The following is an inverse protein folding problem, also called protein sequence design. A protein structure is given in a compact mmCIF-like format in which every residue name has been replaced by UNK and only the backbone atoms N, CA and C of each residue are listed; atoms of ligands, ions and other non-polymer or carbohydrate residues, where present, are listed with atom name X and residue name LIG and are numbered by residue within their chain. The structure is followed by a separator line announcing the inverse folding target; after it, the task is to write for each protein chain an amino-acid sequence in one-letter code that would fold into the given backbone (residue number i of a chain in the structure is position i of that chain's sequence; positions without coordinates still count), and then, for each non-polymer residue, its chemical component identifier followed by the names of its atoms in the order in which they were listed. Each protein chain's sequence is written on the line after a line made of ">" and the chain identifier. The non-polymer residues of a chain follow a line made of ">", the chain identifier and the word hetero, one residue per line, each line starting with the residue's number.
data_IF_006205945291
#
_entry.id   IF_006205945291
#
_cell.length_a   1.000
_cell.length_b   1.000
_cell.length_c   1.000
_cell.angle_alpha   90.00
_cell.angle_beta   90.00
_cell.angle_gamma   90.00
#
_symmetry.space_group_name_H-M   'P 1'
#
loop_
_entity.id
_entity.type
_entity.pdbx_description
1 polymer ?
#
# COMPACT_ATOMS: atom_id res chain seq x y z
N UNK A 1 20.12 -5.50 -0.28
CA UNK A 1 19.45 -3.58 -0.05
C UNK A 1 20.06 -3.57 1.02
N UNK A 2 20.68 -2.68 0.95
CA UNK A 2 21.02 -1.76 1.82
C UNK A 2 20.34 -0.13 2.79
N UNK A 3 20.67 -0.02 3.55
CA UNK A 3 19.40 1.64 3.99
C UNK A 3 19.01 2.40 3.11
N UNK A 4 20.14 3.07 2.24
CA UNK A 4 20.09 3.55 1.08
C UNK A 4 19.53 3.24 0.02
N UNK A 5 19.67 2.08 -0.49
CA UNK A 5 18.84 1.31 -1.54
C UNK A 5 17.36 1.37 -1.43
N UNK A 6 17.15 1.21 0.16
CA UNK A 6 15.58 0.86 0.57
C UNK A 6 15.15 2.42 0.41
N UNK A 7 15.65 3.30 0.98
CA UNK A 7 15.45 4.69 0.33
C UNK A 7 15.23 5.57 -0.26
N UNK A 8 15.72 5.01 -1.35
CA UNK A 8 15.99 5.61 -2.68
C UNK A 8 15.14 4.65 -4.15
N UNK A 9 15.21 3.32 -3.68
CA UNK A 9 14.34 2.26 -4.99
C UNK A 9 12.71 2.78 -5.33
N UNK A 10 13.10 2.48 -6.46
CA UNK A 10 12.13 2.64 -7.50
C UNK A 10 11.28 0.94 -7.69
N UNK A 11 11.92 0.23 -7.19
CA UNK A 11 11.91 -1.20 -7.73
C UNK A 11 10.50 -1.72 -6.35
N UNK A 12 9.39 -1.85 -6.26
CA UNK A 12 8.50 -2.21 -4.84
C UNK A 12 9.25 -4.05 -4.76
N UNK A 13 9.33 -4.38 -6.02
CA UNK A 13 9.43 -6.49 -5.77
C UNK A 13 10.74 -6.42 -5.76
N UNK A 14 11.62 -5.38 -5.99
CA UNK A 14 13.12 -6.04 -5.04
C UNK A 14 13.29 -5.67 -3.40
N UNK A 15 12.29 -4.16 -3.06
CA UNK A 15 11.77 -4.17 -1.68
C UNK A 15 11.30 -5.15 -1.09
N UNK A 16 10.55 -5.88 -1.62
CA UNK A 16 9.69 -6.66 -1.31
C UNK A 16 10.42 -8.27 -1.24
N UNK A 17 11.19 -9.00 -2.37
CA UNK A 17 12.27 -9.45 -2.13
C UNK A 17 13.05 -9.54 -0.71
N UNK A 18 13.56 -8.24 -0.67
CA UNK A 18 14.59 -8.19 0.85
C UNK A 18 13.42 -8.24 1.87
N UNK A 19 12.21 -7.71 1.99
CA UNK A 19 11.55 -8.36 2.88
C UNK A 19 11.40 -9.87 3.44
N UNK A 20 11.12 -10.55 2.75
CA UNK A 20 11.09 -11.81 2.32
C UNK A 20 12.33 -12.49 3.09
N UNK A 21 13.35 -12.25 2.47
CA UNK A 21 14.89 -12.62 2.36
C UNK A 21 15.20 -12.58 3.77
N UNK A 22 15.01 -11.49 4.51
CA UNK A 22 15.12 -11.28 5.89
C UNK A 22 14.63 -11.95 7.30
N UNK A 23 13.22 -12.98 6.75
CA UNK A 23 12.33 -13.07 7.72
C UNK A 23 11.04 -13.15 7.47
N UNK A 24 10.11 -13.98 8.12
CA UNK A 24 8.85 -13.77 8.46
C UNK A 24 8.06 -11.78 8.52
N UNK A 25 7.23 -11.62 7.63
CA UNK A 25 6.50 -10.86 6.91
C UNK A 25 5.23 -11.00 7.59
N UNK A 26 5.03 -10.51 8.44
CA UNK A 26 2.94 -9.80 8.51
C UNK A 26 2.35 -9.46 7.54
N UNK A 27 0.99 -10.72 7.64
CA UNK A 27 0.46 -11.14 6.51
C UNK A 27 -0.60 -9.91 6.09
N UNK A 28 -0.84 -9.43 7.50
CA UNK A 28 -1.74 -7.56 8.19
C UNK A 28 -0.81 -6.86 6.95
N UNK A 29 0.68 -6.51 7.42
CA UNK A 29 1.37 -5.61 6.28
C UNK A 29 1.24 -6.25 5.18
N UNK A 30 1.43 -6.80 4.66
CA UNK A 30 1.83 -7.58 3.05
C UNK A 30 0.12 -7.10 2.54
N UNK A 31 -0.73 -7.44 3.14
CA UNK A 31 -2.45 -7.39 2.54
C UNK A 31 -2.72 -5.92 2.65
N UNK A 32 -2.48 -4.96 3.64
CA UNK A 32 -2.07 -3.72 3.38
C UNK A 32 -1.66 -2.98 2.13
N UNK A 33 -0.35 -3.39 1.86
CA UNK A 33 0.38 -3.23 0.54
C UNK A 33 -0.21 -3.54 -0.79
N UNK A 34 -1.05 -4.59 -0.79
CA UNK A 34 -1.69 -5.03 -1.71
C UNK A 34 -3.03 -4.39 -1.71
N UNK A 35 -3.99 -3.47 -0.97
CA UNK A 35 -5.01 -2.88 -0.82
C UNK A 35 -4.14 -1.33 -1.71
N UNK A 36 -2.94 -0.96 -0.71
CA UNK A 36 -2.75 0.25 -1.28
C UNK A 36 -2.32 0.40 -2.75
N UNK A 37 -1.87 -0.64 -2.92
CA UNK A 37 -1.75 -1.27 -5.24
C UNK A 37 -3.23 -0.80 -5.68
N UNK A 38 -4.26 -1.49 -4.87
CA UNK A 38 -5.16 -1.45 -5.52
C UNK A 38 -5.99 0.27 -5.28
N UNK A 39 -6.03 0.92 -4.33
CA UNK A 39 -6.09 2.09 -4.23
C UNK A 39 -5.35 3.28 -4.90
N UNK A 40 -4.13 2.92 -5.21
CA UNK A 40 -3.79 4.06 -6.70
C UNK A 40 -4.33 3.90 -7.32
N UNK A 41 -4.79 2.51 -8.19
CA UNK A 41 -5.85 2.33 -9.40
C UNK A 41 -7.20 2.13 -8.99
N UNK A 42 -7.81 3.12 -7.96
CA UNK A 42 -9.33 2.92 -7.27
C UNK A 42 -10.30 3.53 -9.05
N UNK A 43 -9.51 4.58 -9.31
CA UNK A 43 -10.41 5.13 -10.57
C UNK A 43 -10.60 4.10 -11.69
N UNK A 44 -9.70 3.25 -11.66
CA UNK A 44 -9.92 2.47 -12.83
C UNK A 44 -10.21 0.38 -12.28
N UNK A 45 -10.73 1.00 -11.41
CA UNK A 45 -11.56 -0.70 -10.56
C UNK A 45 -12.91 -0.06 -11.17
N UNK A 46 -13.67 -0.43 -12.03
CA UNK A 46 -14.58 0.30 -12.34
C UNK A 46 -16.09 -0.63 -11.47
N UNK A 47 -15.90 -1.75 -11.28
CA UNK A 47 -16.94 -3.04 -10.82
C UNK A 47 -17.00 -2.54 -9.20
N UNK A 48 -18.42 -2.80 -8.96
CA UNK A 48 -18.66 -2.84 -7.84
C UNK A 48 -17.89 -3.88 -6.78
N UNK A 49 -17.58 -5.16 -7.60
CA UNK A 49 -17.58 -6.25 -6.45
C UNK A 49 -16.04 -6.10 -6.24
N UNK A 50 -14.78 -5.77 -7.23
CA UNK A 50 -13.55 -5.40 -7.15
C UNK A 50 -13.43 -4.70 -5.86
N UNK A 51 -13.82 -3.25 -5.93
CA UNK A 51 -14.14 -2.16 -4.95
C UNK A 51 -14.62 -3.15 -3.54
N UNK A 52 -14.96 -3.46 -3.56
CA UNK A 52 -15.93 -4.78 -1.92
C UNK A 52 -14.93 -5.60 -1.78
N UNK A 53 -14.24 -6.04 -2.34
CA UNK A 53 -13.06 -7.47 -2.47
C UNK A 53 -11.92 -6.03 -1.84
N UNK A 54 -11.27 -5.13 -2.15
CA UNK A 54 -10.44 -4.53 -1.64
C UNK A 54 -10.69 -4.28 -0.01
N UNK A 55 -11.94 -3.43 -0.42
CA UNK A 55 -12.59 -3.05 1.28
C UNK A 55 -12.65 -4.22 2.50
N UNK A 56 -12.71 -5.49 1.81
CA UNK A 56 -13.19 -6.85 2.72
C UNK A 56 -11.87 -6.81 3.14
N UNK A 57 -10.40 -7.01 1.89
CA UNK A 57 -9.08 -7.32 1.94
C UNK A 57 -8.64 -6.25 3.09
N UNK A 58 -9.05 -5.03 2.88
CA UNK A 58 -8.28 -4.03 4.11
C UNK A 58 -9.47 -4.22 5.30
N UNK A 59 -10.70 -4.97 5.82
CA UNK A 59 -10.98 -4.44 6.69
C UNK A 59 -10.71 -6.33 7.85
N UNK A 60 -10.16 -7.62 6.69
CA UNK A 60 -9.56 -8.96 7.07
C UNK A 60 -8.02 -8.39 7.67
N UNK A 61 -7.35 -7.63 6.97
CA UNK A 61 -6.21 -7.24 7.60
C UNK A 61 -5.97 -6.60 8.93
N UNK A 62 -7.11 -5.93 9.46
CA UNK A 62 -7.73 -5.72 10.88
C UNK A 62 -8.32 -6.13 11.95
N UNK A 63 -8.27 -7.61 11.01
CA UNK A 63 -9.27 -8.14 12.16
C UNK A 63 -10.98 -8.26 11.95
N UNK A 64 -11.41 -7.12 11.23
CA UNK A 64 -12.58 -6.50 11.12
C UNK A 64 -13.35 -7.65 9.91
N UNK A 65 -13.08 -8.52 9.57
CA UNK A 65 -13.66 -9.65 8.30
C UNK A 65 -12.44 -11.10 8.68
N UNK A 66 -13.68 -12.09 8.62
CA UNK A 66 -13.23 -13.29 8.37
C UNK A 66 -12.71 -14.04 7.26
N UNK A 67 -12.06 -15.54 7.30
CA UNK A 67 -11.32 -15.74 5.81
C UNK A 67 -13.39 -16.46 5.20
N UNK A 68 -14.17 -16.60 5.73
CA UNK A 68 -15.45 -16.58 5.05
C UNK A 68 -15.63 -15.24 4.32
N UNK A 69 -15.24 -14.03 4.47
CA UNK A 69 -15.66 -13.06 3.84
C UNK A 69 -14.63 -12.74 2.75
N UNK A 70 -13.13 -12.94 2.92
CA UNK A 70 -12.41 -13.20 1.47
C UNK A 70 -13.05 -14.37 0.59
N UNK A 71 -13.15 -15.59 1.08
CA UNK A 71 -13.48 -16.79 0.12
C UNK A 71 -14.54 -16.38 -0.84
N UNK A 72 -15.78 -15.90 -0.85
CA UNK A 72 -16.64 -15.05 -1.60
C UNK A 72 -15.65 -14.16 -3.02
N UNK A 73 -14.44 -13.71 -2.95
CA UNK A 73 -14.25 -12.90 -3.54
C UNK A 73 -13.00 -13.69 -4.46
N UNK A 74 -12.05 -15.01 -3.67
CA UNK A 74 -11.09 -15.55 -4.01
C UNK A 74 -11.20 -16.56 -4.92
N UNK A 75 -12.66 -16.87 -5.42
CA UNK A 75 -13.65 -17.97 -6.32
C UNK A 75 -14.03 -17.47 -7.22
N UNK A 76 -13.54 -17.18 -8.24
CA UNK A 76 -14.49 -16.55 -9.74
C UNK A 76 -13.34 -16.13 -10.73
N UNK A 77 -14.15 -15.24 -11.28
CA UNK A 77 -13.35 -13.90 -12.34
C UNK A 77 -12.38 -13.53 -11.93
N UNK A 78 -11.56 -13.29 -10.65
CA UNK A 78 -10.40 -13.10 -10.55
C UNK A 78 -8.77 -13.55 -10.87
N UNK A 79 -9.18 -14.90 -11.18
CA UNK A 79 -7.76 -15.72 -11.33
C UNK A 79 -8.27 -16.28 -12.63
N UNK A 80 -9.22 -16.25 -13.80
CA UNK A 80 -9.36 -16.14 -14.85
C UNK A 80 -9.14 -14.78 -15.93
N UNK A 81 -8.89 -13.50 -15.38
CA UNK A 81 -8.43 -12.50 -15.77
C UNK A 81 -7.27 -12.47 -16.73
N UNK A 82 -6.53 -13.76 -16.49
CA UNK A 82 -5.19 -14.06 -17.31
C UNK A 82 -5.20 -13.86 -18.78
N UNK A 83 -6.27 -14.00 -19.09
CA UNK A 83 -6.71 -14.19 -20.29
C UNK A 83 -7.06 -13.14 -21.39
N UNK A 84 -7.21 -11.87 -20.54
CA UNK A 84 -7.67 -10.82 -21.40
C UNK A 84 -6.49 -9.83 -20.54
N UNK A 85 -5.68 -9.02 -22.02
CA UNK A 85 -4.71 -7.80 -21.53
C UNK A 85 -4.66 -6.63 -21.67
N UNK A 86 -5.56 -6.11 -20.47
CA UNK A 86 -6.32 -4.84 -20.86
C UNK A 86 -6.30 -4.10 -19.43
N UNK A 87 -6.83 -2.84 -18.98
CA UNK A 87 -7.01 -1.72 -17.87
C UNK A 87 -8.29 -2.76 -16.73
N UNK A 88 -8.84 -3.42 -17.74
CA UNK A 88 -10.05 -3.81 -16.46
C UNK A 88 -9.55 -5.00 -15.86
N UNK A 89 -9.02 -6.03 -16.68
CA UNK A 89 -8.27 -7.27 -16.20
C UNK A 89 -7.40 -7.15 -15.43
N UNK A 90 -6.40 -6.35 -15.89
CA UNK A 90 -5.18 -6.13 -14.85
C UNK A 90 -5.80 -5.35 -13.50
N UNK A 91 -7.08 -4.54 -13.41
CA UNK A 91 -7.03 -3.77 -11.95
C UNK A 91 -8.63 -4.62 -11.25
N UNK A 92 -8.80 -5.59 -12.27
CA UNK A 92 -9.91 -6.70 -11.08
C UNK A 92 -8.64 -7.70 -10.21
N UNK A 93 -8.08 -8.12 -11.63
CA UNK A 93 -6.52 -9.05 -11.13
C UNK A 93 -6.14 -8.29 -9.87
N UNK A 94 -5.64 -7.01 -9.58
CA UNK A 94 -5.01 -6.51 -8.68
C UNK A 94 -6.16 -6.64 -7.16
N UNK A 95 -7.09 -6.56 -7.70
CA UNK A 95 -8.35 -6.44 -6.37
C UNK A 95 -8.16 -8.13 -6.22
N UNK A 96 -8.30 -9.18 -6.76
CA UNK A 96 -8.40 -10.37 -6.42
C UNK A 96 -7.19 -11.35 -5.87
N UNK A 97 -6.01 -10.82 -6.02
CA UNK A 97 -4.62 -11.41 -5.23
C UNK A 97 -5.36 -10.60 -4.38
N UNK A 98 -5.37 -9.29 -3.57
CA UNK A 98 -5.54 -8.50 -2.08
C UNK A 98 -6.42 -9.39 -1.07
N UNK A 99 -7.44 -10.52 -1.50
CA UNK A 99 -7.91 -11.32 -0.97
C UNK A 99 -7.71 -12.90 -0.98
N UNK A 100 -6.70 -13.19 -2.11
CA UNK A 100 -6.15 -14.85 -1.58
C UNK A 100 -6.20 -14.63 -0.29
N UNK A 101 -6.49 -16.23 0.05
CA UNK A 101 -5.73 -16.98 1.13
C UNK A 101 -5.53 -18.23 0.63
N UNK A 102 -4.51 -19.33 0.87
CA UNK A 102 -3.11 -18.00 1.59
C UNK A 102 -2.92 -16.99 1.03
N UNK A 103 -2.16 -15.87 1.62
CA UNK A 103 -1.50 -14.70 1.36
C UNK A 103 -0.47 -14.48 1.83
N UNK A 104 0.58 -14.55 0.83
CA UNK A 104 2.28 -14.25 1.37
C UNK A 104 2.88 -13.19 0.34
N UNK A 105 4.13 -13.21 0.31
CA UNK A 105 4.80 -12.18 -0.64
C UNK A 105 4.48 -12.57 -1.81
N UNK A 106 4.43 -13.92 -2.60
CA UNK A 106 4.08 -14.32 -3.63
C UNK A 106 2.62 -13.34 -4.05
N UNK A 107 1.52 -13.24 -3.46
CA UNK A 107 0.24 -13.00 -3.83
C UNK A 107 0.57 -11.15 -3.82
N UNK A 108 0.86 -11.05 -2.91
CA UNK A 108 1.35 -9.06 -3.08
C UNK A 108 1.66 -8.79 -4.06
N UNK A 109 3.20 -9.10 -4.66
CA UNK A 109 3.56 -8.97 -6.06
C UNK A 109 2.74 -9.14 -6.89
N UNK A 110 2.05 -10.48 -6.83
CA UNK A 110 0.85 -10.28 -8.15
C UNK A 110 0.10 -8.87 -8.35
N UNK A 111 -0.59 -8.77 -6.89
CA UNK A 111 -1.48 -7.52 -6.73
C UNK A 111 -0.73 -6.19 -7.28
N UNK A 112 0.61 -6.00 -6.47
CA UNK A 112 1.18 -5.20 -6.80
C UNK A 112 1.55 -4.88 -8.69
N UNK A 113 1.81 -5.96 -9.27
CA UNK A 113 2.24 -6.25 -11.28
C UNK A 113 1.28 -5.66 -11.58
N UNK A 114 0.09 -5.97 -10.96
CA UNK A 114 -1.32 -6.14 -11.67
C UNK A 114 -1.85 -4.43 -11.48
N UNK A 115 -1.49 -3.89 -10.19
CA UNK A 115 -1.89 -2.39 -10.31
C UNK A 115 -1.00 -1.58 -11.50
N UNK A 116 0.59 -2.01 -11.57
CA UNK A 116 1.44 -1.66 -12.65
C UNK A 116 0.75 -1.74 -13.76
N UNK A 117 0.47 -2.72 -14.51
CA UNK A 117 0.05 -3.06 -15.72
C UNK A 117 -1.53 -2.30 -16.05
N UNK A 118 -2.58 -2.45 -14.91
CA UNK A 118 -3.39 -1.39 -15.43
C UNK A 118 -3.12 -0.07 -15.89
N UNK A 119 -2.06 0.64 -14.83
CA UNK A 119 -1.87 1.99 -14.72
C UNK A 119 -1.05 2.13 -16.61
N UNK A 120 -0.05 0.84 -16.52
CA UNK A 120 0.21 0.97 -18.27
C UNK A 120 -0.92 0.90 -19.35
N UNK A 121 -1.54 -0.33 -19.08
CA UNK A 121 -3.01 -0.06 -19.89
C UNK A 121 -3.59 0.83 -20.32
N UNK A 122 -4.09 1.81 -19.04
CA UNK A 122 -4.55 3.08 -19.35
C UNK A 122 -4.16 4.10 -20.07
N UNK A 123 -3.01 4.42 -19.64
CA UNK A 123 -2.08 5.22 -20.34
C UNK A 123 -2.54 4.92 -21.69
N UNK A 124 -1.88 3.44 -22.26
CA UNK A 124 -2.51 3.20 -23.78
C UNK A 124 -3.57 3.57 -24.38
N UNK A 125 -4.78 3.57 -23.93
CA UNK A 125 -5.53 3.78 -24.29
C UNK A 125 -5.77 5.32 -24.55
N UNK A 126 -5.33 6.20 -23.19
CA UNK A 126 -5.85 7.32 -23.72
C UNK A 126 -4.60 8.22 -24.35
N UNK A 127 -3.89 7.64 -25.02
CA UNK A 127 -3.01 8.15 -26.11
C UNK A 127 -3.09 8.55 -26.99
N UNK A 128 -3.27 9.31 -27.78
CA UNK A 128 -3.61 9.65 -29.33
C UNK A 128 -2.66 9.56 -30.26
N UNK A 129 -2.83 8.50 -30.64
CA UNK A 129 -1.74 7.88 -31.72
C UNK A 129 -1.32 8.84 -32.68
N UNK A 130 -1.71 10.23 -32.84
CA UNK A 130 -0.95 11.18 -33.40
C UNK A 130 0.67 11.42 -33.25
N UNK A 131 1.00 11.10 -32.24
CA UNK A 131 2.36 10.60 -31.45
C UNK A 131 3.37 10.04 -32.22
N UNK A 132 4.14 9.88 -32.68
CA UNK A 132 5.58 9.85 -33.33
C UNK A 132 5.35 8.71 -31.78
N UNK A 133 5.77 7.17 -32.70
CA UNK A 133 5.95 5.91 -31.74
C UNK A 133 6.88 5.84 -30.44
N UNK A 134 8.02 7.02 -30.59
CA UNK A 134 9.10 6.88 -29.46
C UNK A 134 8.41 7.65 -28.11
N UNK A 135 7.47 8.77 -28.63
CA UNK A 135 6.93 9.13 -27.61
C UNK A 135 5.52 8.60 -27.05
N UNK A 136 5.18 7.79 -28.03
CA UNK A 136 4.17 6.64 -27.06
C UNK A 136 5.04 6.18 -26.13
N UNK A 137 5.91 4.76 -26.34
CA UNK A 137 6.41 4.21 -25.77
C UNK A 137 7.54 5.10 -24.34
N UNK A 138 7.77 6.15 -24.65
CA UNK A 138 8.24 6.65 -23.41
C UNK A 138 7.17 7.17 -21.87
N UNK A 139 6.03 7.84 -22.42
CA UNK A 139 4.63 7.84 -21.86
C UNK A 139 4.03 6.83 -21.11
N UNK A 140 4.27 5.08 -21.57
CA UNK A 140 3.97 4.16 -21.44
C UNK A 140 4.79 3.69 -20.40
N UNK A 141 6.25 3.40 -20.31
CA UNK A 141 7.20 3.25 -19.29
C UNK A 141 6.71 4.30 -18.32
N UNK A 142 6.89 5.80 -18.66
CA UNK A 142 6.40 6.89 -17.56
C UNK A 142 5.20 6.31 -16.70
N UNK A 143 3.96 5.68 -17.07
CA UNK A 143 3.14 5.40 -16.37
C UNK A 143 2.89 4.09 -15.28
N UNK A 144 3.89 3.18 -16.18
CA UNK A 144 4.10 2.15 -15.45
C UNK A 144 5.46 2.64 -14.36
N UNK A 145 6.11 3.27 -14.25
CA UNK A 145 7.42 3.89 -13.45
C UNK A 145 6.78 5.12 -12.00
N UNK A 146 6.01 5.60 -12.63
CA UNK A 146 5.04 6.11 -11.69
C UNK A 146 4.15 5.65 -10.29
N UNK A 147 3.59 4.42 -11.22
CA UNK A 147 2.78 3.17 -10.22
C UNK A 147 3.85 2.76 -9.43
N UNK A 148 5.12 2.32 -9.67
CA UNK A 148 6.42 1.63 -9.10
C UNK A 148 7.19 2.65 -7.80
N UNK A 149 6.77 3.70 -8.45
CA UNK A 149 7.01 5.05 -7.13
C UNK A 149 6.18 4.93 -6.03
N UNK A 150 4.72 5.26 -6.58
CA UNK A 150 3.96 5.23 -5.66
C UNK A 150 4.01 3.45 -4.87
N UNK A 151 4.02 2.82 -5.28
CA UNK A 151 4.10 1.45 -4.54
C UNK A 151 5.37 1.34 -3.63
N UNK A 152 6.46 1.92 -4.18
CA UNK A 152 7.66 1.85 -2.96
C UNK A 152 7.48 2.98 -1.67
N UNK A 153 6.65 3.95 -1.91
CA UNK A 153 6.19 5.40 -1.08
C UNK A 153 5.34 4.51 -0.08
N UNK A 154 4.48 3.54 -0.78
CA UNK A 154 3.22 2.61 -0.08
C UNK A 154 4.12 1.79 1.42
N UNK A 155 5.34 0.81 0.56
CA UNK A 155 6.05 0.34 1.60
C UNK A 155 6.97 0.98 2.49
N UNK A 156 7.09 2.07 2.20
CA UNK A 156 8.18 2.64 2.80
C UNK A 156 7.30 3.23 4.52
N UNK A 157 5.96 3.34 3.72
CA UNK A 157 4.87 4.12 4.84
C UNK A 157 4.22 2.71 5.71
N UNK A 158 4.42 1.69 5.35
CA UNK A 158 3.98 0.49 5.47
C UNK A 158 4.37 0.12 6.72
N UNK A 159 5.59 -0.42 6.40
CA UNK A 159 6.96 -1.20 6.67
C UNK A 159 8.05 -0.17 7.64
N UNK A 160 8.02 1.31 7.49
CA UNK A 160 8.92 1.62 7.81
C UNK A 160 10.80 1.50 7.02
N UNK A 161 11.08 2.32 8.23
CA UNK A 161 12.94 1.54 7.95
C UNK A 161 13.06 0.61 8.81
N UNK A 162 13.27 -0.60 7.79
CA UNK A 162 13.67 -2.12 8.49
C UNK A 162 15.04 -1.76 8.90
N UNK A 163 15.86 -1.17 8.48
CA UNK A 163 17.09 -1.31 8.95
C UNK A 163 17.13 -0.38 10.51
N UNK A 164 16.35 0.71 11.02
CA UNK A 164 16.12 1.04 12.17
C UNK A 164 14.81 0.90 12.82
N UNK A 165 14.45 0.17 13.12
CA UNK A 165 13.57 -0.44 14.11
C UNK A 165 13.34 1.11 15.01
N UNK A 166 12.02 1.61 15.27
CA UNK A 166 11.89 2.68 16.40
C UNK A 166 11.72 2.23 17.00
N UNK A 167 12.12 2.19 18.32
CA UNK A 167 10.80 1.96 19.97
C UNK A 167 10.13 3.10 20.40
N UNK A 168 8.91 2.30 20.29
CA UNK A 168 7.72 3.25 20.59
C UNK A 168 7.75 3.83 21.74
N UNK A 169 8.14 4.20 22.71
CA UNK A 169 8.03 4.28 24.74
C UNK A 169 6.41 4.59 24.58
N UNK A 170 6.16 3.50 25.59
CA UNK A 170 4.44 3.53 26.12
C UNK A 170 3.83 4.82 26.87
N UNK A 171 4.63 5.84 27.25
CA UNK A 171 4.72 6.90 28.14
C UNK A 171 4.33 8.00 26.95
N UNK A 172 4.08 7.87 25.44
CA UNK A 172 4.01 8.65 24.21
C UNK A 172 2.50 8.22 23.93
N UNK A 173 1.60 7.28 24.31
CA UNK A 173 0.24 6.70 24.01
C UNK A 173 -0.34 7.01 24.80
N UNK A 174 -0.33 8.34 24.96
CA UNK A 174 -1.57 9.18 25.60
C UNK A 174 -2.66 8.80 24.65
N UNK A 175 -4.27 9.20 25.90
CA UNK A 175 -5.46 9.15 25.39
C UNK A 175 -5.80 10.13 24.42
N UNK A 176 -4.96 11.06 24.10
CA UNK A 176 -5.62 12.37 23.43
C UNK A 176 -4.24 11.78 21.74
N UNK A 177 -2.94 11.20 21.51
CA UNK A 177 -2.66 10.47 20.61
C UNK A 177 -3.10 9.51 20.11
N UNK A 178 -3.65 8.54 20.95
CA UNK A 178 -4.70 7.51 20.44
C UNK A 178 -5.64 7.60 19.74
N UNK A 179 -6.63 8.83 20.19
CA UNK A 179 -8.03 9.19 20.05
C UNK A 179 -7.27 9.59 18.07
N UNK A 180 -6.31 10.29 18.31
CA UNK A 180 -5.91 10.95 17.24
C UNK A 180 -5.50 10.24 16.06
N UNK A 181 -4.41 9.60 16.24
CA UNK A 181 -4.00 8.51 15.84
C UNK A 181 -5.35 7.36 14.97
N UNK A 182 -6.22 7.09 15.74
CA UNK A 182 -7.39 6.68 15.55
C UNK A 182 -8.39 6.85 14.61
N UNK A 183 -8.69 8.86 14.86
CA UNK A 183 -9.48 9.12 13.58
C UNK A 183 -8.92 9.20 12.59
N UNK A 184 -7.50 9.23 12.57
CA UNK A 184 -6.78 9.56 11.21
C UNK A 184 -6.46 8.26 10.36
N UNK A 185 -6.83 6.70 11.28
CA UNK A 185 -6.56 5.76 10.45
C UNK A 185 -8.01 5.26 10.12
N UNK A 186 -9.37 5.77 10.66
CA UNK A 186 -10.93 5.30 10.32
C UNK A 186 -10.94 6.09 9.32
N UNK A 187 -11.07 7.64 9.52
CA UNK A 187 -11.56 8.49 8.19
C UNK A 187 -9.93 8.50 7.20
N UNK A 188 -8.88 7.81 7.21
CA UNK A 188 -8.01 8.11 6.36
C UNK A 188 -7.59 9.95 5.98
N UNK A 189 -7.72 10.60 7.34
CA UNK A 189 -7.35 11.74 7.33
C UNK A 189 -6.10 12.22 7.68
N UNK A 190 -5.42 11.90 6.65
CA UNK A 190 -3.66 11.73 6.36
C UNK A 190 -3.29 13.11 6.57
N UNK A 191 -4.07 14.24 6.03
CA UNK A 191 -3.67 15.48 6.19
C UNK A 191 -3.51 16.09 7.77
N UNK A 192 -4.20 15.40 8.72
CA UNK A 192 -3.85 15.14 9.66
C UNK A 192 -2.58 15.17 10.98
N UNK A 193 -2.04 13.83 9.85
CA UNK A 193 -0.25 13.96 10.24
C UNK A 193 -0.04 14.83 11.17
N UNK A 194 0.74 15.88 10.67
CA UNK A 194 1.49 17.22 11.23
C UNK A 194 0.64 16.96 13.07
N UNK A 195 -0.47 17.26 12.93
CA UNK A 195 -1.36 16.96 14.38
C UNK A 195 -0.85 16.23 15.23
N UNK A 196 -0.82 15.07 14.60
CA UNK A 196 -0.27 13.74 15.61
C UNK A 196 0.99 14.13 16.04
N UNK A 197 2.07 14.91 15.36
CA UNK A 197 3.61 15.04 15.55
C UNK A 197 3.25 15.72 16.82
N UNK A 198 2.37 16.91 16.44
CA UNK A 198 2.34 18.04 17.77
C UNK A 198 1.99 17.39 19.30
N UNK A 199 0.83 16.43 19.04
CA UNK A 199 0.10 15.48 20.08
C UNK A 199 1.36 14.44 21.02
N UNK A 200 2.25 14.10 19.73
CA UNK A 200 3.04 13.38 20.10
C UNK A 200 4.35 13.84 21.07
N UNK A 201 4.64 15.32 20.31
CA UNK A 201 5.96 16.40 21.26
C UNK A 201 5.14 16.85 22.75
N UNK A 202 3.79 17.18 22.47
CA UNK A 202 2.89 17.17 23.97
C UNK A 202 3.32 15.99 24.87
N UNK A 203 2.85 14.47 24.31
CA UNK A 203 3.15 14.13 25.45
C UNK A 203 4.55 13.30 25.47
N UNK A 204 5.41 14.28 25.08
CA UNK A 204 6.90 13.76 25.82
C UNK A 204 7.84 13.05 24.58
N UNK A 205 7.36 13.16 23.27
CA UNK A 205 7.98 12.36 22.38
C UNK A 205 9.23 13.31 21.75
N UNK A 206 10.51 12.42 22.15
CA UNK A 206 11.94 12.92 21.96
C UNK A 206 12.39 12.59 20.91
N UNK A 207 12.13 11.55 20.25
CA UNK A 207 12.63 11.03 18.59
C UNK A 207 12.01 11.59 17.69
N UNK A 208 13.06 12.79 17.38
CA UNK A 208 13.45 13.49 15.84
C UNK A 208 12.44 12.97 14.40
N UNK A 209 12.91 11.17 14.52
CA UNK A 209 13.13 10.98 13.15
C UNK A 209 11.34 10.68 13.25
N UNK A 210 10.53 10.39 14.18
CA UNK A 210 8.89 9.96 14.51
C UNK A 210 8.44 11.33 13.77
N UNK A 211 8.52 13.12 14.68
CA UNK A 211 7.94 13.47 14.45
C UNK A 211 8.26 14.14 12.71
N UNK A 212 9.39 14.22 12.52
CA UNK A 212 9.79 14.59 10.51
C UNK A 212 9.15 13.49 10.53
N UNK A 213 8.72 12.09 10.60
CA UNK A 213 8.14 11.33 9.50
C UNK A 213 6.43 11.99 9.03
N UNK A 214 5.91 12.81 10.40
CA UNK A 214 4.99 12.90 10.88
C UNK A 214 4.62 14.30 10.02
N UNK A 215 5.75 15.24 9.92
CA UNK A 215 5.80 16.39 9.42
C UNK A 215 6.33 16.55 8.43
N UNK A 216 6.43 15.29 7.77
CA UNK A 216 7.04 15.45 6.16
C UNK A 216 5.96 15.57 5.30
N UNK A 217 6.85 15.69 3.57
CA UNK A 217 5.57 15.75 2.52
C UNK A 217 5.07 13.92 2.06
N UNK A 218 5.11 13.29 3.17
CA UNK A 218 5.21 11.65 3.25
C UNK A 218 3.77 11.34 2.67
N UNK A 219 3.38 10.47 1.63
CA UNK A 219 2.26 9.64 1.26
C UNK A 219 2.00 8.85 2.58
N UNK A 220 0.55 8.80 3.25
CA UNK A 220 0.42 8.07 3.97
C UNK A 220 -0.56 6.88 3.91
N UNK A 221 -0.91 5.78 3.69
CA UNK A 221 -1.78 4.52 3.32
C UNK A 221 -2.29 4.06 4.68
N UNK A 222 -3.00 3.10 4.97
CA UNK A 222 -4.02 2.39 5.80
C UNK A 222 -2.27 1.29 6.42
N UNK A 223 -1.88 1.11 7.18
CA UNK A 223 -1.14 0.44 7.73
C UNK A 223 0.37 1.03 8.38
N UNK A 224 0.24 2.67 7.77
CA UNK A 224 1.54 3.86 8.30
C UNK A 224 1.84 3.36 9.54
N UNK A 225 3.11 2.66 9.19
CA UNK A 225 4.09 2.16 10.26
C UNK A 225 3.94 3.00 11.79
N UNK A 226 4.00 4.30 11.91
CA UNK A 226 4.00 5.24 12.98
C UNK A 226 2.13 5.27 13.54
N UNK A 227 1.39 5.27 12.80
CA UNK A 227 0.28 5.11 13.36
C UNK A 227 0.07 3.87 13.70
N UNK A 228 0.49 2.69 13.37
CA UNK A 228 0.45 1.48 13.58
C UNK A 228 1.30 1.44 15.15
N UNK A 229 2.03 2.04 15.39
CA UNK A 229 2.96 1.85 16.62
C UNK A 229 1.92 2.54 17.65
N UNK A 230 1.41 3.89 17.39
CA UNK A 230 0.60 4.51 18.49
C UNK A 230 -0.72 3.56 18.96
N UNK A 231 -1.42 2.75 18.01
CA UNK A 231 -2.52 1.76 17.87
C UNK A 231 -2.20 0.51 18.49
N UNK A 232 -0.54 0.17 18.33
CA UNK A 232 -0.39 -0.67 19.08
C UNK A 232 -0.81 -1.94 18.00
N UNK A 233 -0.76 -2.33 16.94
CA UNK A 233 -1.17 -2.81 15.80
C UNK A 233 0.25 -3.19 14.98
N UNK A 234 0.22 -4.49 14.47
CA UNK A 234 1.54 -5.95 14.29
C UNK A 234 1.09 -6.54 12.88
#
# INVERSE_FOLDING_TARGET
>A
MTESDWATSTDPLAMLSFLRDRGPVSERKLRLFAVSCCRLIWPLIDDATSRRAVEVAERFADGLATDRDLIVFSRGRYFEAKTLSNTLSSATAAAGWAVSSPFDVREVELSARHAQDASYFNASTTTDYENEAGAIERMLNGAKEAARREQCDALRDIFGNPFHPVVFSPEWRTEAVVALARGIYEERAWDRMPVLADALEDAGCDCIELLEYCRGPNTHVRGCWLVDLVLGKT
#
